data_IF_873411421270
#
_entry.id   IF_873411421270
#
_cell.length_a   1.000
_cell.length_b   1.000
_cell.length_c   1.000
_cell.angle_alpha   90.00
_cell.angle_beta   90.00
_cell.angle_gamma   90.00
#
_symmetry.space_group_name_H-M   'P 1'
#
loop_
_entity.id
_entity.type
_entity.pdbx_description
1 polymer ?
#
# COMPACT_ATOMS: atom_id res chain seq x y z
N UNK A 1 -8.82 -93.55 -10.51
CA UNK A 1 -10.27 -93.25 -10.74
C UNK A 1 -10.17 -92.19 -11.13
N UNK A 2 -10.09 -92.19 -12.29
CA UNK A 2 -11.15 -92.01 -13.13
C UNK A 2 -11.96 -90.33 -13.07
N UNK A 3 -12.00 -89.13 -13.78
CA UNK A 3 -11.65 -89.47 -15.42
C UNK A 3 -12.02 -88.08 -16.35
N UNK A 4 -11.23 -87.15 -16.74
CA UNK A 4 -11.04 -86.79 -18.03
C UNK A 4 -12.42 -86.13 -18.87
N UNK A 5 -11.69 -85.49 -18.84
CA UNK A 5 -12.32 -84.78 -20.69
C UNK A 5 -12.76 -83.80 -21.01
N UNK A 6 -12.70 -82.06 -22.09
CA UNK A 6 -12.38 -82.65 -23.06
C UNK A 6 -11.90 -81.16 -23.60
N UNK A 7 -11.40 -80.94 -24.12
CA UNK A 7 -11.02 -79.69 -25.38
C UNK A 7 -12.11 -79.31 -26.22
N UNK A 8 -12.52 -78.31 -26.60
CA UNK A 8 -12.79 -77.50 -27.88
C UNK A 8 -12.03 -76.36 -28.06
N UNK A 9 -11.15 -76.49 -29.31
CA UNK A 9 -10.51 -75.00 -29.78
C UNK A 9 -11.53 -74.41 -31.08
N UNK A 10 -11.36 -73.17 -30.90
CA UNK A 10 -12.35 -72.49 -31.92
C UNK A 10 -11.21 -71.19 -32.20
N UNK A 11 -10.71 -71.29 -33.55
CA UNK A 11 -10.21 -70.70 -33.95
C UNK A 11 -10.71 -68.89 -34.61
N UNK A 12 -10.44 -67.79 -34.24
CA UNK A 12 -10.60 -66.56 -34.82
C UNK A 12 -9.29 -65.76 -35.35
N UNK A 13 -9.12 -65.49 -36.47
CA UNK A 13 -8.90 -64.63 -37.42
C UNK A 13 -8.12 -63.37 -36.65
N UNK A 14 -6.77 -63.12 -37.01
CA UNK A 14 -6.42 -61.70 -36.71
C UNK A 14 -6.43 -60.40 -37.25
N UNK A 15 -7.26 -59.44 -36.90
CA UNK A 15 -7.43 -57.87 -37.60
C UNK A 15 -6.48 -57.46 -37.31
N UNK A 16 -6.27 -56.78 -38.38
CA UNK A 16 -4.87 -55.54 -38.84
C UNK A 16 -5.01 -54.79 -38.10
N UNK A 17 -4.21 -54.26 -38.10
CA UNK A 17 -4.10 -52.62 -36.97
C UNK A 17 -3.74 -51.88 -38.30
N UNK A 18 -5.26 -50.77 -38.17
CA UNK A 18 -5.18 -49.44 -38.64
C UNK A 18 -4.02 -48.19 -38.25
N UNK A 19 -2.76 -47.74 -39.28
CA UNK A 19 -2.04 -47.17 -38.92
C UNK A 19 -2.84 -45.60 -38.92
N UNK A 20 -3.07 -44.82 -37.49
CA UNK A 20 -3.20 -43.77 -37.56
C UNK A 20 -2.31 -42.71 -37.87
N UNK A 21 -1.97 -41.97 -38.22
CA UNK A 21 -0.97 -40.67 -38.58
C UNK A 21 -0.81 -40.06 -37.38
N UNK A 22 1.00 -39.99 -37.27
CA UNK A 22 1.16 -39.04 -35.62
C UNK A 22 1.72 -37.74 -35.99
N UNK A 23 0.43 -36.90 -36.05
CA UNK A 23 0.12 -35.66 -36.42
C UNK A 23 -0.70 -34.98 -35.79
N UNK A 24 -0.88 -35.36 -34.65
CA UNK A 24 -2.01 -33.81 -33.73
C UNK A 24 -2.23 -34.20 -32.19
N UNK A 25 -0.50 -34.13 -31.63
CA UNK A 25 -0.55 -33.90 -30.20
C UNK A 25 0.90 -33.03 -29.69
N UNK A 26 0.10 -31.76 -30.34
CA UNK A 26 0.49 -30.59 -29.49
C UNK A 26 -0.06 -30.16 -27.75
N UNK A 27 0.67 -30.92 -27.07
CA UNK A 27 0.44 -30.87 -25.34
C UNK A 27 -0.23 -29.49 -25.02
N UNK A 28 -1.75 -29.68 -24.85
CA UNK A 28 -2.03 -28.49 -23.91
C UNK A 28 -1.15 -29.11 -22.87
N UNK A 29 -0.42 -28.41 -22.15
CA UNK A 29 0.56 -28.78 -20.75
C UNK A 29 -1.21 -28.80 -19.60
N UNK A 30 -1.60 -29.76 -19.25
CA UNK A 30 -2.79 -29.69 -17.86
C UNK A 30 -2.31 -28.86 -17.11
N UNK A 31 -3.09 -28.03 -17.36
CA UNK A 31 -3.36 -26.68 -16.34
C UNK A 31 -3.93 -27.53 -14.78
N UNK A 32 -3.72 -27.98 -13.79
CA UNK A 32 -4.34 -28.76 -12.81
C UNK A 32 -5.91 -28.04 -12.76
N UNK A 33 -6.95 -28.98 -12.75
CA UNK A 33 -7.78 -28.59 -12.41
C UNK A 33 -8.15 -28.52 -10.87
N UNK A 34 -8.49 -27.39 -10.39
CA UNK A 34 -9.07 -26.81 -9.15
C UNK A 34 -8.31 -25.39 -8.60
N UNK A 35 -7.97 -24.41 -9.47
CA UNK A 35 -7.67 -23.21 -8.93
C UNK A 35 -8.53 -22.28 -8.95
N UNK A 36 -9.03 -21.96 -10.47
CA UNK A 36 -9.94 -21.23 -10.97
C UNK A 36 -11.59 -20.99 -10.39
N UNK A 37 -12.32 -22.09 -9.35
CA UNK A 37 -13.24 -22.32 -8.89
C UNK A 37 -13.80 -21.34 -7.70
N UNK A 38 -12.26 -20.29 -7.18
CA UNK A 38 -12.57 -20.16 -5.62
C UNK A 38 -12.34 -18.62 -5.71
N UNK A 39 -12.40 -17.95 -6.88
CA UNK A 39 -12.65 -16.25 -6.55
C UNK A 39 -13.83 -15.95 -7.16
N UNK A 40 -14.96 -15.51 -6.46
CA UNK A 40 -16.01 -14.99 -6.86
C UNK A 40 -16.01 -13.56 -7.85
N UNK A 41 -14.80 -12.88 -8.25
CA UNK A 41 -14.06 -11.89 -8.76
C UNK A 41 -15.31 -10.48 -9.26
N UNK A 42 -16.43 -10.66 -8.02
CA UNK A 42 -17.16 -9.40 -7.90
C UNK A 42 -18.65 -10.15 -7.27
N UNK A 43 -19.59 -9.47 -7.19
CA UNK A 43 -21.01 -9.71 -6.60
C UNK A 43 -21.21 -8.88 -5.01
N UNK A 44 -22.20 -8.48 -4.87
CA UNK A 44 -22.39 -7.66 -3.65
C UNK A 44 -21.72 -7.41 -2.51
N UNK A 45 -21.08 -8.56 -2.19
CA UNK A 45 -20.27 -8.78 -0.81
C UNK A 45 -19.22 -8.26 -1.08
N UNK A 46 -18.45 -8.73 -2.13
CA UNK A 46 -17.07 -8.08 -2.65
C UNK A 46 -16.81 -6.93 -3.03
N UNK A 47 -17.89 -6.10 -3.50
CA UNK A 47 -18.11 -4.97 -3.65
C UNK A 47 -18.74 -3.66 -2.02
N UNK A 48 -19.27 -4.65 -1.56
CA UNK A 48 -19.47 -3.73 -0.05
C UNK A 48 -18.55 -3.86 0.73
N UNK A 49 -17.21 -5.45 0.54
CA UNK A 49 -15.78 -5.11 1.46
C UNK A 49 -15.23 -4.14 0.79
N UNK A 50 -15.10 -3.61 -0.53
CA UNK A 50 -14.03 -2.54 -1.23
C UNK A 50 -14.81 -0.93 -0.99
N UNK A 51 -16.40 -1.34 -0.84
CA UNK A 51 -16.81 0.13 -0.02
C UNK A 51 -16.74 0.40 0.92
N UNK A 52 -16.63 -0.73 2.03
CA UNK A 52 -15.77 -0.30 3.50
C UNK A 52 -14.73 0.28 3.69
N UNK A 53 -14.01 -0.64 2.77
CA UNK A 53 -12.29 -0.43 3.01
C UNK A 53 -12.14 1.20 2.19
N UNK A 54 -12.80 1.70 1.43
CA UNK A 54 -12.58 2.65 0.90
C UNK A 54 -12.84 3.81 2.31
N UNK A 55 -14.22 3.47 2.66
CA UNK A 55 -14.17 4.22 4.63
C UNK A 55 -13.64 4.33 5.08
N UNK A 56 -12.79 3.37 5.77
CA UNK A 56 -11.33 3.32 6.58
C UNK A 56 -10.14 3.56 5.84
N UNK A 57 -9.81 3.83 4.66
CA UNK A 57 -9.01 4.68 4.07
C UNK A 57 -9.12 5.83 3.64
N UNK A 58 -10.31 6.10 3.89
CA UNK A 58 -10.48 7.37 4.02
C UNK A 58 -10.45 8.40 5.62
N UNK A 59 -10.72 7.85 6.53
CA UNK A 59 -10.20 8.09 7.59
C UNK A 59 -8.89 7.63 8.19
N UNK A 60 -7.88 6.77 7.31
CA UNK A 60 -6.71 6.95 7.39
C UNK A 60 -5.89 8.20 6.85
N UNK A 61 -6.73 8.78 5.84
CA UNK A 61 -6.26 10.03 5.01
C UNK A 61 -6.24 11.01 6.37
N UNK A 62 -6.54 11.32 7.05
CA UNK A 62 -6.17 12.29 8.07
C UNK A 62 -5.00 12.18 8.21
N UNK A 63 -3.88 11.46 8.11
CA UNK A 63 -2.80 11.23 8.17
C UNK A 63 -1.72 12.37 7.22
N UNK A 64 -2.30 12.69 6.31
CA UNK A 64 -2.16 13.71 5.37
C UNK A 64 -2.52 15.26 5.85
N UNK A 65 -3.30 15.23 6.72
CA UNK A 65 -3.37 16.50 7.47
C UNK A 65 -2.61 16.60 8.70
N UNK A 66 -1.19 16.05 8.62
CA UNK A 66 -0.26 16.58 10.24
C UNK A 66 0.32 17.81 9.84
N UNK A 67 0.18 18.35 8.65
CA UNK A 67 1.19 19.57 8.27
C UNK A 67 -0.30 20.60 9.19
N UNK A 68 -1.28 20.56 9.65
CA UNK A 68 -1.94 21.37 9.38
C UNK A 68 -2.11 21.43 11.35
N UNK A 69 -1.99 20.44 11.61
CA UNK A 69 -1.79 19.91 13.03
C UNK A 69 -0.30 20.56 13.94
N UNK A 70 0.82 20.16 12.86
CA UNK A 70 2.03 20.60 12.79
C UNK A 70 2.09 22.27 13.49
N UNK A 71 0.91 23.03 12.45
CA UNK A 71 1.54 24.78 11.97
C UNK A 71 0.25 25.20 13.39
N UNK A 72 -0.74 24.26 13.54
CA UNK A 72 -1.21 24.69 15.12
C UNK A 72 -0.49 24.45 16.52
N UNK A 73 -0.34 23.19 16.51
CA UNK A 73 0.84 23.06 17.96
C UNK A 73 2.24 24.15 17.69
N UNK A 74 2.75 24.46 16.85
CA UNK A 74 3.99 25.56 16.34
C UNK A 74 3.47 26.57 17.54
N UNK A 75 2.17 27.20 16.78
CA UNK A 75 1.76 28.17 17.42
C UNK A 75 0.99 28.16 18.54
N UNK A 76 0.65 26.89 19.27
CA UNK A 76 -0.52 27.02 19.99
C UNK A 76 0.19 26.15 21.34
N UNK A 77 -0.32 25.07 21.26
CA UNK A 77 0.08 24.28 22.64
C UNK A 77 1.56 23.84 22.79
N UNK A 78 2.65 23.46 21.71
CA UNK A 78 4.40 23.54 21.80
C UNK A 78 5.03 24.51 20.94
N UNK A 79 4.62 25.62 21.68
CA UNK A 79 5.27 27.16 20.83
C UNK A 79 6.68 27.06 21.46
N UNK A 80 6.51 26.61 22.57
CA UNK A 80 8.62 26.43 23.15
C UNK A 80 9.56 25.21 22.41
N UNK A 81 8.63 24.38 21.51
CA UNK A 81 9.41 23.72 20.86
C UNK A 81 10.19 23.71 19.82
N UNK A 82 11.03 23.55 19.22
CA UNK A 82 11.41 23.46 17.64
C UNK A 82 10.51 22.66 16.96
N UNK A 83 10.33 22.94 15.81
CA UNK A 83 9.76 22.41 14.53
C UNK A 83 10.15 20.76 14.14
N UNK A 84 11.71 20.78 14.58
CA UNK A 84 11.98 18.59 14.01
C UNK A 84 11.63 18.23 15.62
N UNK A 85 10.86 19.02 16.52
CA UNK A 85 9.94 17.55 17.83
C UNK A 85 9.05 17.65 17.93
N UNK A 86 8.46 18.56 16.96
CA UNK A 86 6.98 18.55 16.80
C UNK A 86 6.67 17.59 15.44
N UNK A 87 7.07 18.04 14.38
CA UNK A 87 7.83 16.30 13.28
C UNK A 87 7.42 15.02 13.48
N UNK A 88 8.45 14.50 14.88
CA UNK A 88 8.51 13.93 15.36
C UNK A 88 6.62 12.65 15.63
N UNK A 89 6.20 13.74 15.99
CA UNK A 89 4.81 13.11 16.41
C UNK A 89 4.35 12.61 14.59
N UNK A 90 4.40 13.36 14.17
CA UNK A 90 3.69 12.93 12.12
C UNK A 90 4.18 11.72 11.91
N UNK A 91 5.72 11.92 12.24
CA UNK A 91 6.79 10.58 12.00
C UNK A 91 6.45 9.01 12.51
N UNK A 92 6.74 9.10 13.62
CA UNK A 92 6.06 8.49 14.72
C UNK A 92 4.55 7.77 14.46
N UNK A 93 3.83 8.67 14.20
CA UNK A 93 2.43 7.93 13.56
C UNK A 93 2.48 7.25 12.06
N UNK A 94 3.82 7.74 11.50
CA UNK A 94 3.22 6.94 9.88
C UNK A 94 4.21 5.77 10.22
N UNK A 95 4.98 5.90 10.92
CA UNK A 95 6.00 4.18 11.75
C UNK A 95 5.29 3.59 12.24
N UNK A 96 4.59 3.92 13.10
CA UNK A 96 3.85 2.67 13.75
C UNK A 96 2.47 2.23 12.54
N UNK A 97 1.98 3.02 11.88
CA UNK A 97 1.32 2.38 11.00
C UNK A 97 1.85 1.52 10.14
N UNK A 98 2.74 1.81 9.70
CA UNK A 98 4.20 0.67 8.52
C UNK A 98 4.27 -0.60 9.64
N UNK A 99 4.88 -0.56 10.62
CA UNK A 99 5.46 -1.45 11.84
C UNK A 99 4.79 -2.26 12.13
N UNK A 100 3.35 -1.85 12.61
CA UNK A 100 2.44 -2.83 12.83
C UNK A 100 2.18 -4.06 12.00
N UNK A 101 1.99 -4.14 10.75
CA UNK A 101 1.40 -4.60 9.75
C UNK A 101 2.21 -6.03 10.05
N UNK A 102 3.13 -6.64 10.27
CA UNK A 102 3.89 -7.80 10.66
C UNK A 102 3.26 -8.88 11.60
N UNK A 103 2.64 -7.72 13.04
CA UNK A 103 1.83 -8.41 13.73
C UNK A 103 0.00 -8.36 13.52
N UNK A 104 -0.48 -7.19 13.02
CA UNK A 104 -1.77 -6.90 12.67
C UNK A 104 -2.04 -8.51 10.91
N UNK A 105 -0.79 -8.17 10.60
CA UNK A 105 -1.49 -9.27 9.15
C UNK A 105 -1.35 -10.68 9.68
N UNK A 106 -0.71 -11.33 10.64
CA UNK A 106 -0.89 -12.42 10.91
C UNK A 106 -2.74 -12.08 11.93
N UNK A 107 -2.73 -11.40 12.91
CA UNK A 107 -3.67 -11.76 13.87
C UNK A 107 -4.91 -11.67 12.29
N UNK A 108 -4.97 -11.07 11.56
CA UNK A 108 -5.92 -10.77 10.20
C UNK A 108 -5.77 -12.46 9.37
N UNK A 109 -4.54 -13.30 9.90
CA UNK A 109 -5.14 -14.61 8.66
C UNK A 109 -5.33 -16.00 9.88
N UNK A 110 -5.17 -15.47 11.09
CA UNK A 110 -5.71 -16.75 12.04
C UNK A 110 -7.16 -16.22 12.30
N UNK A 111 -7.50 -15.03 12.74
CA UNK A 111 -9.06 -14.53 13.19
C UNK A 111 -9.90 -13.66 12.10
N UNK A 112 -9.38 -13.57 10.86
CA UNK A 112 -10.28 -12.66 10.37
C UNK A 112 -10.13 -11.01 10.53
N UNK A 113 -10.89 -10.21 9.73
CA UNK A 113 -10.84 -9.06 9.48
C UNK A 113 -11.61 -8.36 10.70
N UNK A 114 -12.59 -8.55 11.90
CA UNK A 114 -13.48 -7.96 12.27
C UNK A 114 -12.86 -7.83 13.93
N UNK A 115 -12.01 -8.91 14.22
CA UNK A 115 -11.04 -9.07 15.17
C UNK A 115 -10.17 -7.92 15.64
N UNK A 116 -9.79 -7.36 14.10
CA UNK A 116 -9.11 -5.89 14.64
C UNK A 116 -9.61 -5.14 14.05
N UNK A 117 -10.93 -4.63 12.74
CA UNK A 117 -11.65 -3.53 12.73
C UNK A 117 -12.08 -3.05 13.88
N UNK A 118 -12.93 -4.05 14.56
CA UNK A 118 -13.74 -3.33 15.66
C UNK A 118 -12.85 -2.12 16.43
N UNK A 119 -11.69 -2.99 17.19
CA UNK A 119 -10.85 -2.42 18.26
C UNK A 119 -9.99 -1.32 17.45
N UNK A 120 -10.04 -0.88 16.08
CA UNK A 120 -9.15 0.07 15.81
C UNK A 120 -9.83 0.81 15.31
N UNK A 121 -11.27 0.69 15.07
CA UNK A 121 -12.15 1.65 15.15
C UNK A 121 -12.58 2.31 16.61
N UNK A 122 -12.44 1.57 17.28
CA UNK A 122 -13.04 2.02 18.41
C UNK A 122 -11.76 2.50 19.31
N UNK A 123 -10.23 2.57 18.81
CA UNK A 123 -8.52 2.99 19.11
C UNK A 123 -8.95 4.30 18.65
N UNK A 124 -9.25 4.07 17.42
CA UNK A 124 -9.32 5.45 16.22
C UNK A 124 -9.71 7.06 17.09
N UNK A 125 -11.71 6.54 17.37
CA UNK A 125 -12.39 7.53 17.87
C UNK A 125 -11.67 7.60 19.54
N UNK A 126 -11.38 7.05 20.08
CA UNK A 126 -10.51 7.24 21.27
C UNK A 126 -9.39 7.98 21.42
N UNK A 127 -8.76 7.52 20.80
CA UNK A 127 -7.60 8.13 20.16
C UNK A 127 -7.29 9.80 19.37
N UNK A 128 -8.25 9.92 19.49
CA UNK A 128 -8.93 11.27 18.27
C UNK A 128 -9.72 12.25 19.57
N UNK A 129 -10.53 11.45 20.38
CA UNK A 129 -11.44 12.27 21.40
C UNK A 129 -10.11 12.57 22.00
N UNK A 130 -8.91 11.47 22.99
CA UNK A 130 -7.85 12.07 23.68
C UNK A 130 -6.98 13.38 23.37
N UNK A 131 -6.99 13.16 21.90
CA UNK A 131 -5.89 14.27 21.39
C UNK A 131 -6.90 15.94 21.76
N UNK A 132 -8.07 15.91 21.79
CA UNK A 132 -8.98 17.38 21.94
C UNK A 132 -8.31 17.50 23.24
N UNK A 133 -7.71 16.51 24.26
CA UNK A 133 -7.54 17.57 25.61
C UNK A 133 -6.24 17.60 25.76
N UNK A 134 -5.70 17.23 24.68
CA UNK A 134 -3.69 17.39 25.03
C UNK A 134 -2.95 18.64 24.97
N UNK A 135 -2.42 18.88 25.84
CA UNK A 135 -1.60 20.16 26.15
C UNK A 135 -0.33 20.02 26.13
N UNK A 136 0.43 18.62 26.73
CA UNK A 136 1.53 18.38 26.51
C UNK A 136 2.26 17.70 25.44
N UNK A 137 3.72 18.39 24.79
CA UNK A 137 4.48 16.96 23.73
C UNK A 137 4.37 15.92 23.80
N UNK A 138 4.35 15.04 25.15
CA UNK A 138 4.73 13.67 25.07
C UNK A 138 3.37 13.16 24.70
N UNK A 139 1.52 13.71 25.35
CA UNK A 139 0.51 13.17 25.31
C UNK A 139 0.61 13.34 23.44
N UNK A 140 0.60 14.49 23.01
CA UNK A 140 0.45 14.18 21.59
C UNK A 140 1.40 13.37 20.81
N UNK A 141 3.14 12.96 21.31
CA UNK A 141 3.35 11.76 20.79
C UNK A 141 3.26 10.54 21.06
N UNK A 142 2.19 10.22 22.39
CA UNK A 142 1.59 8.70 22.70
C UNK A 142 0.17 8.82 21.74
N UNK A 143 -0.61 9.53 22.27
CA UNK A 143 -2.39 10.30 21.60
C UNK A 143 -2.03 9.85 20.12
N UNK A 144 -1.40 10.98 19.73
CA UNK A 144 -1.58 11.21 18.11
C UNK A 144 -0.25 9.94 17.43
N UNK A 145 0.72 10.03 17.73
CA UNK A 145 1.85 9.41 17.12
C UNK A 145 1.46 8.18 17.95
N UNK A 146 1.39 6.96 18.80
CA UNK A 146 0.89 5.90 18.97
C UNK A 146 0.20 5.31 18.46
N UNK A 147 -0.98 5.54 19.94
CA UNK A 147 -2.17 5.23 19.37
C UNK A 147 -3.26 5.50 18.37
N UNK A 148 -3.13 6.54 17.63
CA UNK A 148 -3.93 6.48 16.27
C UNK A 148 -3.22 6.38 15.05
N UNK A 149 -1.85 6.44 15.05
CA UNK A 149 -0.64 5.77 14.40
C UNK A 149 -0.92 3.69 14.32
N UNK A 150 -1.53 3.38 15.55
CA UNK A 150 -1.44 1.78 15.45
C UNK A 150 -2.92 1.44 15.06
N UNK A 151 -4.18 2.54 15.41
CA UNK A 151 -5.32 2.26 15.13
C UNK A 151 -5.60 2.67 13.51
N UNK A 152 -4.92 2.99 12.45
CA UNK A 152 -4.78 3.22 11.32
C UNK A 152 -4.18 2.08 10.54
N UNK A 153 -3.01 1.71 11.54
CA UNK A 153 -3.23 -0.03 10.87
C UNK A 153 -4.01 -0.78 11.50
N UNK A 154 -4.38 -0.55 12.16
CA UNK A 154 -5.39 -1.97 12.29
C UNK A 154 -6.83 -1.54 11.52
N UNK A 155 -6.97 -0.72 10.51
CA UNK A 155 -7.79 -0.44 9.59
C UNK A 155 -7.38 -0.57 8.21
N UNK A 156 -6.24 0.03 7.45
CA UNK A 156 -5.70 -0.41 6.70
C UNK A 156 -5.22 -2.12 6.33
N UNK A 157 -4.58 -2.90 7.55
CA UNK A 157 -4.32 -4.20 6.96
C UNK A 157 -5.78 -4.89 6.90
N UNK A 158 -6.41 -4.91 7.45
CA UNK A 158 -7.60 -5.81 7.34
C UNK A 158 -8.39 -5.74 5.78
N UNK A 159 -8.65 -4.41 5.72
CA UNK A 159 -8.92 -3.34 4.46
C UNK A 159 -8.49 -4.38 3.18
N UNK A 160 -7.16 -4.40 3.25
CA UNK A 160 -6.75 -4.84 2.15
C UNK A 160 -6.75 -5.68 2.21
N UNK A 161 -6.25 -7.14 2.98
CA UNK A 161 -6.45 -8.34 2.68
C UNK A 161 -7.69 -8.69 2.56
N UNK A 162 -8.85 -8.07 3.29
CA UNK A 162 -10.02 -8.97 2.84
C UNK A 162 -10.37 -8.55 1.36
N UNK A 163 -10.02 -6.93 0.60
CA UNK A 163 -10.12 -7.45 -0.91
C UNK A 163 -9.45 -8.44 -1.70
N UNK A 164 -8.38 -8.75 -1.03
CA UNK A 164 -7.08 -9.77 -1.80
C UNK A 164 -8.15 -10.75 -1.57
N UNK A 165 -8.93 -11.32 -0.82
CA UNK A 165 -9.93 -12.75 -0.60
C UNK A 165 -11.06 -12.87 -1.26
N UNK A 166 -11.57 -11.75 -1.52
CA UNK A 166 -12.63 -11.95 -2.97
C UNK A 166 -12.21 -11.48 -4.24
N UNK A 167 -11.24 -10.49 -5.10
CA UNK A 167 -10.99 -10.56 -5.65
C UNK A 167 -9.29 -11.17 -6.45
N UNK A 168 -9.38 -11.89 -7.68
CA UNK A 168 -8.00 -12.20 -8.33
C UNK A 168 -8.04 -11.53 -9.33
N UNK A 169 -9.08 -11.74 -10.28
CA UNK A 169 -8.89 -11.10 -11.56
C UNK A 169 -8.67 -9.50 -11.60
N UNK A 170 -9.64 -8.96 -10.55
CA UNK A 170 -10.17 -7.07 -10.71
C UNK A 170 -9.19 -7.25 -9.39
N UNK A 171 -7.89 -7.23 -9.02
CA UNK A 171 -7.37 -7.41 -7.66
C UNK A 171 -7.04 -6.03 -7.35
N UNK A 172 -6.18 -5.37 -8.06
CA UNK A 172 -5.92 -4.31 -8.61
C UNK A 172 -7.04 -3.09 -8.72
N UNK A 173 -7.32 -3.14 -9.56
CA UNK A 173 -9.15 -1.76 -9.65
C UNK A 173 -9.55 -2.00 -8.06
N UNK A 174 -9.58 -3.01 -7.57
CA UNK A 174 -10.42 -3.10 -6.25
C UNK A 174 -9.80 -2.73 -5.12
N UNK A 175 -8.13 -2.74 -5.11
CA UNK A 175 -7.24 -2.03 -4.23
C UNK A 175 -6.90 -0.64 -4.59
N UNK A 176 -6.92 -0.28 -5.93
CA UNK A 176 -6.72 1.07 -6.37
C UNK A 176 -7.95 2.02 -5.77
N UNK A 177 -8.94 1.09 -5.91
CA UNK A 177 -10.41 1.73 -5.62
C UNK A 177 -9.84 1.87 -4.02
N UNK A 178 -9.65 1.09 -3.60
CA UNK A 178 -9.99 1.55 -2.10
C UNK A 178 -8.74 2.36 -1.72
N UNK A 179 -7.82 2.52 -1.99
CA UNK A 179 -7.06 3.15 -1.66
C UNK A 179 -7.30 4.36 -2.37
N UNK A 180 -7.55 4.52 -3.25
CA UNK A 180 -8.26 6.34 -3.55
C UNK A 180 -9.20 6.92 -2.45
N UNK A 181 -9.63 5.93 -1.32
CA UNK A 181 -10.61 6.73 -0.43
C UNK A 181 -9.68 7.42 0.84
N UNK A 182 -8.06 7.04 0.83
CA UNK A 182 -7.47 7.74 1.84
C UNK A 182 -6.63 9.12 0.90
N UNK A 183 -6.39 9.10 -0.57
CA UNK A 183 -6.76 10.41 -1.15
C UNK A 183 -7.58 11.17 -0.68
N UNK A 184 -8.82 10.81 -1.46
CA UNK A 184 -9.91 11.43 -0.92
C UNK A 184 -10.13 12.45 0.69
N UNK A 185 -9.59 11.62 1.29
CA UNK A 185 -9.89 11.57 2.99
C UNK A 185 -8.17 13.04 3.23
N UNK A 186 -7.46 12.43 2.42
CA UNK A 186 -6.02 13.28 2.15
C UNK A 186 -5.79 15.16 1.74
N UNK A 187 -7.63 14.94 1.09
CA UNK A 187 -8.13 16.31 0.69
C UNK A 187 -9.41 16.99 1.71
N UNK A 188 -9.90 16.12 2.08
CA UNK A 188 -10.75 16.36 2.77
C UNK A 188 -10.71 17.55 4.48
N UNK A 189 -10.05 16.18 5.10
CA UNK A 189 -9.41 16.74 6.18
C UNK A 189 -8.66 17.45 6.33
N UNK A 190 -7.42 17.84 5.78
CA UNK A 190 -6.64 18.99 6.00
C UNK A 190 -7.46 20.64 6.08
N UNK A 191 -8.11 20.66 5.02
CA UNK A 191 -8.96 21.45 4.43
C UNK A 191 -10.13 21.76 5.58
N UNK A 192 -10.43 20.67 5.92
CA UNK A 192 -11.64 21.00 7.42
C UNK A 192 -10.76 21.35 8.98
N UNK A 193 -9.92 20.77 9.12
CA UNK A 193 -9.06 21.20 9.75
C UNK A 193 -8.51 22.59 10.35
N UNK A 194 -8.27 23.16 8.98
CA UNK A 194 -8.05 24.01 8.79
C UNK A 194 -9.17 25.59 9.32
N UNK A 195 -10.55 25.19 8.50
CA UNK A 195 -11.46 25.98 8.34
C UNK A 195 -11.88 26.08 10.17
N UNK A 196 -11.91 24.44 10.69
CA UNK A 196 -12.35 24.50 12.37
C UNK A 196 -11.56 24.69 13.52
N UNK A 197 -10.08 24.88 13.25
CA UNK A 197 -9.48 25.11 14.27
C UNK A 197 -9.47 26.72 14.23
N UNK A 198 -9.55 27.02 13.27
CA UNK A 198 -9.92 28.98 12.82
C UNK A 198 -11.31 29.25 13.28
N UNK A 199 -12.53 28.70 13.01
CA UNK A 199 -13.49 28.85 13.74
C UNK A 199 -14.35 28.50 15.36
N UNK A 200 -14.45 27.42 15.45
CA UNK A 200 -14.45 26.60 16.59
C UNK A 200 -13.22 26.39 17.73
N UNK A 201 -11.65 26.01 17.06
CA UNK A 201 -10.69 25.90 17.91
C UNK A 201 -10.51 24.86 17.73
N UNK A 202 -9.45 23.91 18.19
CA UNK A 202 -9.04 23.10 18.51
C UNK A 202 -9.67 22.04 18.80
N UNK A 203 -9.92 21.71 20.05
CA UNK A 203 -10.56 21.06 20.96
C UNK A 203 -11.76 20.25 19.93
N UNK A 204 -12.92 21.17 19.35
CA UNK A 204 -14.08 21.01 18.84
C UNK A 204 -13.67 20.64 17.32
N UNK A 205 -12.87 20.93 17.01
CA UNK A 205 -12.56 20.58 15.41
C UNK A 205 -11.86 18.56 15.77
N UNK A 206 -11.48 18.36 16.18
CA UNK A 206 -10.72 17.64 16.55
C UNK A 206 -11.93 16.11 16.68
N UNK A 207 -12.91 16.58 17.95
CA UNK A 207 -14.02 15.78 18.27
C UNK A 207 -14.65 15.76 17.07
N UNK A 208 -15.30 16.58 16.18
CA UNK A 208 -16.09 16.47 14.77
C UNK A 208 -14.98 15.84 14.13
N UNK A 209 -14.23 15.46 13.46
CA UNK A 209 -13.24 14.88 12.51
C UNK A 209 -13.69 12.96 13.64
N UNK A 210 -13.49 13.17 15.37
CA UNK A 210 -13.72 11.98 15.81
C UNK A 210 -15.00 11.03 15.23
N UNK A 211 -16.01 12.12 15.51
CA UNK A 211 -17.15 11.76 15.51
C UNK A 211 -18.10 11.21 13.91
N UNK A 212 -17.61 11.70 12.54
CA UNK A 212 -17.06 11.24 11.45
C UNK A 212 -16.82 10.46 11.51
N UNK A 213 -15.14 10.15 11.80
CA UNK A 213 -14.76 8.30 11.87
C UNK A 213 -15.77 7.68 12.62
N UNK A 214 -16.38 7.98 13.63
CA UNK A 214 -17.07 6.72 14.33
C UNK A 214 -18.47 6.27 13.51
N UNK A 215 -19.04 7.30 12.79
CA UNK A 215 -20.25 6.80 11.54
C UNK A 215 -19.45 6.27 10.36
N UNK A 216 -18.33 6.28 9.94
CA UNK A 216 -17.38 5.39 8.69
C UNK A 216 -17.39 4.54 9.46
N UNK A 217 -16.21 4.02 10.52
CA UNK A 217 -15.91 2.76 11.06
C UNK A 217 -17.07 2.01 11.31
N UNK A 218 -18.30 2.21 11.97
CA UNK A 218 -19.04 1.36 11.91
C UNK A 218 -19.74 1.23 10.90
N UNK A 219 -20.12 1.18 9.02
CA UNK A 219 -20.15 1.02 7.94
C UNK A 219 -18.98 0.12 7.68
N UNK A 220 -17.86 0.54 8.16
CA UNK A 220 -16.73 -0.46 7.75
C UNK A 220 -16.73 -1.92 8.45
N UNK A 221 -17.43 -1.58 9.56
CA UNK A 221 -17.36 -2.39 10.26
C UNK A 221 -18.54 -3.61 9.96
N UNK A 222 -19.07 -3.36 9.16
CA UNK A 222 -20.42 -4.18 9.19
C UNK A 222 -20.28 -4.93 7.82
N UNK A 223 -19.45 -3.88 6.80
CA UNK A 223 -19.69 -4.18 5.15
C UNK A 223 -18.01 -4.82 4.93
N UNK A 224 -16.99 -4.52 5.65
CA UNK A 224 -15.67 -5.57 5.16
C UNK A 224 -16.05 -7.09 6.05
N UNK A 225 -15.40 -7.87 5.18
CA UNK A 225 -15.85 -9.16 5.34
C UNK A 225 -14.65 -9.96 4.46
N UNK A 226 -14.05 -11.06 4.94
CA UNK A 226 -13.19 -12.27 4.56
C UNK A 226 -14.36 -13.31 4.01
N UNK A 227 -13.30 -13.91 2.78
CA UNK A 227 -14.36 -14.67 2.44
C UNK A 227 -14.00 -16.09 3.35
N UNK A 228 -12.21 -16.31 3.73
CA UNK A 228 -11.79 -17.97 4.38
C UNK A 228 -12.48 -17.25 5.76
N UNK A 229 -13.33 -18.44 6.33
CA UNK A 229 -13.75 -18.46 7.86
C UNK A 229 -12.80 -18.21 8.77
N UNK A 230 -13.20 -18.03 9.44
CA UNK A 230 -11.89 -18.36 10.92
C UNK A 230 -11.97 -19.70 11.30
N UNK A 231 -10.85 -19.93 11.57
CA UNK A 231 -10.98 -21.73 12.04
C UNK A 231 -10.29 -22.59 10.59
N UNK A 232 -10.23 -22.02 9.32
CA UNK A 232 -9.83 -22.79 8.44
C UNK A 232 -8.63 -22.87 8.36
N UNK A 233 -7.90 -21.34 8.45
CA UNK A 233 -6.50 -20.89 8.30
C UNK A 233 -5.20 -21.84 9.18
N UNK A 234 -4.47 -22.03 8.47
CA UNK A 234 -3.83 -22.89 9.08
C UNK A 234 -2.26 -21.71 9.26
N UNK A 235 -2.95 -20.66 9.90
CA UNK A 235 -1.68 -19.41 10.42
C UNK A 235 -1.22 -19.82 11.65
N UNK A 236 0.00 -20.62 11.76
CA UNK A 236 1.19 -20.19 12.67
C UNK A 236 1.27 -19.06 13.42
N UNK A 237 1.20 -19.10 14.29
CA UNK A 237 1.62 -17.81 14.74
C UNK A 237 2.92 -17.05 14.75
N UNK A 238 3.58 -17.99 14.31
CA UNK A 238 5.43 -17.58 14.04
C UNK A 238 5.46 -18.12 12.59
N UNK A 239 5.86 -16.78 11.71
CA UNK A 239 6.17 -17.34 9.96
C UNK A 239 7.08 -18.43 10.38
N UNK A 240 6.20 -19.31 9.43
CA UNK A 240 7.37 -20.44 8.85
C UNK A 240 8.52 -19.77 8.07
N UNK A 241 9.63 -20.26 8.15
CA UNK A 241 10.94 -19.75 7.87
C UNK A 241 10.75 -19.94 6.46
N UNK A 242 10.15 -20.30 5.97
CA UNK A 242 10.05 -20.93 4.61
C UNK A 242 9.06 -19.71 3.80
N UNK A 243 8.48 -18.69 4.50
CA UNK A 243 7.58 -17.69 3.97
C UNK A 243 8.67 -16.63 3.76
N UNK A 244 9.89 -16.31 4.54
CA UNK A 244 10.82 -15.51 4.94
C UNK A 244 11.95 -15.65 4.20
N UNK A 245 12.25 -17.30 3.13
CA UNK A 245 12.98 -17.61 2.40
C UNK A 245 12.60 -17.49 1.20
N UNK A 246 11.60 -17.31 1.07
CA UNK A 246 11.10 -17.21 -0.98
C UNK A 246 11.60 -15.94 -1.37
N UNK A 247 12.72 -16.37 -2.70
CA UNK A 247 13.37 -15.43 -3.20
C UNK A 247 12.87 -13.97 -3.96
N UNK A 248 11.48 -14.84 -4.56
CA UNK A 248 10.65 -13.11 -5.12
C UNK A 248 9.92 -12.39 -3.90
N UNK A 249 9.44 -12.97 -2.95
CA UNK A 249 9.29 -12.34 -1.61
C UNK A 249 10.17 -11.62 -0.92
N UNK A 250 11.52 -11.89 -0.98
CA UNK A 250 12.59 -11.03 -0.55
C UNK A 250 12.83 -10.13 -1.27
N UNK A 251 13.16 -10.29 -2.76
CA UNK A 251 13.24 -9.28 -3.73
C UNK A 251 12.19 -8.19 -4.03
N UNK A 252 11.24 -8.60 -3.64
CA UNK A 252 9.58 -7.88 -3.71
C UNK A 252 9.82 -6.66 -2.53
N UNK A 253 10.03 -7.23 -1.49
CA UNK A 253 10.57 -6.76 -0.33
C UNK A 253 11.66 -5.83 0.03
N UNK A 254 12.78 -5.95 -0.34
CA UNK A 254 13.69 -5.28 -0.46
C UNK A 254 13.50 -3.96 -1.79
N UNK A 255 12.57 -4.16 -2.87
CA UNK A 255 12.44 -3.59 -4.26
C UNK A 255 11.73 -2.17 -3.25
N UNK A 256 10.69 -2.43 -2.80
CA UNK A 256 9.52 -2.22 -1.84
C UNK A 256 10.35 -0.74 -0.55
N UNK A 257 11.37 -1.20 0.41
CA UNK A 257 12.09 -0.55 0.91
C UNK A 257 12.65 0.35 0.35
N UNK A 258 13.59 0.03 -0.51
CA UNK A 258 13.93 1.45 -0.92
C UNK A 258 13.33 2.16 -1.87
N UNK A 259 12.30 1.73 -2.62
CA UNK A 259 11.19 2.81 -3.22
C UNK A 259 10.62 3.58 -2.26
N UNK A 260 10.13 3.34 -1.10
CA UNK A 260 9.84 4.12 0.09
C UNK A 260 10.49 4.54 1.15
N UNK A 261 11.70 4.59 0.72
CA UNK A 261 12.76 5.60 1.15
C UNK A 261 13.28 6.63 0.14
N UNK A 262 12.99 6.99 -0.68
CA UNK A 262 12.73 7.49 -1.76
C UNK A 262 11.85 8.64 -2.28
N UNK A 263 10.43 7.69 -2.41
CA UNK A 263 9.17 8.14 -2.88
C UNK A 263 9.01 9.54 -1.90
N UNK A 264 9.09 9.35 -0.67
CA UNK A 264 8.51 10.34 0.45
C UNK A 264 9.21 11.90 -0.04
N UNK A 265 10.98 11.45 0.01
CA UNK A 265 11.50 12.85 -0.59
C UNK A 265 10.91 14.01 -0.68
N UNK A 266 10.47 14.01 -1.69
CA UNK A 266 9.34 15.26 -2.46
C UNK A 266 8.63 15.95 -1.68
N UNK A 267 7.78 14.49 -1.18
CA UNK A 267 6.73 14.81 -0.48
C UNK A 267 6.81 16.16 0.66
N UNK A 268 8.28 15.41 1.12
CA UNK A 268 8.49 16.33 2.20
C UNK A 268 9.17 17.97 1.86
N UNK A 269 10.07 17.55 1.11
CA UNK A 269 11.01 19.01 0.21
C UNK A 269 10.72 19.96 -0.47
N UNK A 270 9.89 19.35 -1.15
CA UNK A 270 9.33 19.92 -2.94
C UNK A 270 8.98 21.46 -2.72
N UNK A 271 8.37 21.71 -1.23
CA UNK A 271 7.92 23.16 -0.97
C UNK A 271 9.07 23.83 -0.68
N UNK A 272 9.82 23.52 0.36
CA UNK A 272 11.12 24.35 0.38
C UNK A 272 12.48 24.23 -0.86
N UNK A 273 12.35 23.79 -1.33
CA UNK A 273 13.19 23.84 -2.69
C UNK A 273 12.21 24.77 -4.19
N UNK A 274 10.78 24.69 -3.79
CA UNK A 274 10.41 25.96 -4.59
C UNK A 274 10.71 27.24 -3.54
N UNK A 275 10.30 27.28 -2.67
CA UNK A 275 11.11 28.66 -1.88
C UNK A 275 12.77 29.15 -1.75
N UNK A 276 13.33 27.57 -1.92
CA UNK A 276 14.50 28.38 -2.49
C UNK A 276 14.96 28.33 -4.00
N UNK A 277 13.85 28.15 -5.01
CA UNK A 277 13.93 28.82 -5.95
C UNK A 277 13.26 30.38 -6.21
N UNK A 278 12.45 31.22 -5.20
CA UNK A 278 11.99 32.14 -5.35
C UNK A 278 10.75 31.75 -5.21
N UNK A 279 9.75 30.78 -5.16
CA UNK A 279 8.60 30.97 -5.25
C UNK A 279 8.16 31.26 -3.88
N UNK A 280 6.82 32.07 -3.65
CA UNK A 280 6.31 32.48 -2.61
C UNK A 280 6.02 31.33 -2.00
N UNK A 281 5.98 31.17 -0.27
CA UNK A 281 5.65 30.06 0.57
C UNK A 281 3.94 30.13 0.23
N UNK A 282 3.06 31.15 -0.19
CA UNK A 282 1.78 30.80 -0.31
C UNK A 282 1.44 29.86 -1.79
N UNK A 283 2.22 29.95 -2.84
CA UNK A 283 2.19 29.19 -3.96
C UNK A 283 2.81 28.03 -3.48
N UNK A 284 3.83 27.77 -2.80
CA UNK A 284 4.43 26.64 -2.35
C UNK A 284 3.73 25.54 -1.97
N UNK A 285 2.22 25.91 -1.12
CA UNK A 285 1.75 25.01 -0.40
C UNK A 285 0.70 24.18 -1.33
N UNK A 286 0.44 24.94 -2.87
CA UNK A 286 -0.23 24.16 -3.67
C UNK A 286 0.38 23.22 -4.69
N UNK A 287 1.67 23.46 -4.70
CA UNK A 287 1.96 22.58 -4.89
C UNK A 287 2.46 20.96 -4.33
N UNK A 288 2.40 21.04 -3.52
CA UNK A 288 2.12 19.50 -2.44
C UNK A 288 0.48 19.39 -2.84
N UNK A 289 -0.14 19.83 -2.59
CA UNK A 289 -1.65 19.81 -3.20
C UNK A 289 -1.92 19.06 -4.88
N UNK A 290 -1.28 19.99 -5.65
CA UNK A 290 -0.87 19.40 -7.57
C UNK A 290 -0.49 17.57 -7.51
N UNK A 291 0.75 17.38 -5.94
CA UNK A 291 1.25 16.61 -6.21
C UNK A 291 0.16 15.04 -5.47
N UNK A 292 -0.75 15.57 -4.78
CA UNK A 292 -1.72 14.47 -4.12
C UNK A 292 -2.85 14.49 -5.04
N UNK A 293 -3.06 15.32 -5.86
CA UNK A 293 -4.08 15.31 -6.91
C UNK A 293 -3.32 14.62 -8.16
N UNK A 294 -2.31 14.64 -8.46
CA UNK A 294 -1.89 13.66 -8.90
C UNK A 294 -1.77 11.90 -8.90
N UNK A 295 -1.51 12.07 -7.33
CA UNK A 295 -1.27 10.54 -6.56
C UNK A 295 -2.46 10.39 -6.79
N UNK A 296 -3.46 11.20 -6.20
CA UNK A 296 -5.52 10.19 -6.79
C UNK A 296 -5.63 9.85 -7.99
N UNK A 297 -4.99 9.97 -9.19
CA UNK A 297 -5.18 9.84 -10.70
C UNK A 297 -4.15 8.10 -10.67
N UNK A 298 -3.23 8.26 -9.73
CA UNK A 298 -2.54 7.31 -9.94
C UNK A 298 -2.59 5.77 -9.22
N UNK A 299 -3.66 6.55 -8.41
CA UNK A 299 -4.12 5.05 -7.06
C UNK A 299 -5.36 4.49 -7.84
N UNK A 300 -5.95 5.10 -8.74
CA UNK A 300 -6.74 4.65 -9.81
C UNK A 300 -6.60 4.41 -11.32
N UNK A 301 -6.56 4.85 -12.28
CA UNK A 301 -5.78 4.42 -13.79
C UNK A 301 -4.83 2.92 -13.51
N UNK A 302 -3.57 3.53 -13.41
CA UNK A 302 -2.50 2.71 -13.03
C UNK A 302 -3.58 1.42 -12.88
N UNK A 303 -3.60 1.00 -11.77
CA UNK A 303 -4.53 -0.32 -11.14
C UNK A 303 -5.07 -1.19 -12.24
N UNK A 304 -6.38 0.36 -12.87
CA UNK A 304 -7.21 -0.58 -13.43
C UNK A 304 -6.45 -1.36 -14.60
N UNK A 305 -5.43 -0.42 -15.41
CA UNK A 305 -4.74 -1.19 -16.44
C UNK A 305 -3.60 -2.09 -16.03
N UNK A 306 -3.02 -2.53 -14.69
CA UNK A 306 -2.16 -3.58 -14.50
C UNK A 306 -3.42 -5.08 -14.46
N UNK A 307 -4.73 -4.53 -14.03
CA UNK A 307 -5.46 -6.03 -14.15
C UNK A 307 -5.13 -6.48 -15.69
N UNK A 308 -5.43 -5.61 -16.65
CA UNK A 308 -4.95 -6.24 -18.10
C UNK A 308 -3.89 -6.64 -18.74
N UNK A 309 -2.68 -5.52 -18.22
CA UNK A 309 -1.53 -5.81 -18.84
C UNK A 309 -0.02 -6.68 -18.18
N UNK A 310 -0.73 -6.52 -16.34
CA UNK A 310 -0.20 -7.39 -15.48
C UNK A 310 0.69 -6.28 -14.23
N UNK A 311 0.37 -6.99 -13.23
CA UNK A 311 0.36 -5.93 -11.88
C UNK A 311 1.94 -5.76 -11.59
N UNK A 312 3.06 -6.45 -12.27
CA UNK A 312 4.68 -5.79 -12.32
C UNK A 312 4.54 -5.23 -13.47
N UNK A 313 3.91 -5.37 -14.73
CA UNK A 313 4.34 -4.56 -15.55
C UNK A 313 3.85 -3.24 -15.87
N UNK A 314 2.97 -2.97 -14.89
CA UNK A 314 2.94 -1.32 -14.29
C UNK A 314 3.67 -0.95 -13.17
N UNK A 315 3.86 -1.83 -11.94
CA UNK A 315 4.70 -1.21 -10.80
C UNK A 315 6.26 -0.70 -11.66
N UNK A 316 6.79 -2.07 -11.83
CA UNK A 316 7.97 -1.55 -12.40
C UNK A 316 8.66 -0.37 -13.03
N UNK A 317 7.77 -0.45 -14.26
CA UNK A 317 8.00 0.66 -15.03
C UNK A 317 7.64 2.43 -14.27
N UNK A 318 6.35 2.29 -13.55
CA UNK A 318 5.80 2.95 -12.44
C UNK A 318 7.13 3.63 -11.46
N UNK A 319 7.23 2.72 -10.96
CA UNK A 319 9.17 2.83 -9.80
C UNK A 319 10.09 3.34 -10.87
N UNK A 320 10.99 3.21 -11.81
CA UNK A 320 11.17 3.20 -12.69
C UNK A 320 11.40 4.69 -13.17
N UNK A 321 10.25 5.33 -13.45
CA UNK A 321 10.01 6.52 -14.09
C UNK A 321 10.00 7.50 -12.90
N UNK A 322 9.61 7.11 -11.41
CA UNK A 322 10.05 8.25 -10.07
C UNK A 322 11.23 8.42 -10.45
N UNK A 323 12.20 7.44 -10.86
CA UNK A 323 13.51 7.98 -10.29
C UNK A 323 14.21 8.83 -11.00
N UNK A 324 13.79 8.22 -12.62
CA UNK A 324 14.28 9.18 -13.73
C UNK A 324 13.62 9.90 -13.74
N UNK A 325 12.73 10.25 -13.75
CA UNK A 325 11.63 12.10 -12.83
C UNK A 325 12.36 13.02 -12.52
N UNK A 326 13.27 12.23 -10.94
CA UNK A 326 13.45 12.92 -10.34
C UNK A 326 14.96 13.21 -10.72
N UNK A 327 15.80 12.47 -11.55
CA UNK A 327 17.35 12.73 -11.96
C UNK A 327 17.27 13.84 -12.84
N UNK A 328 16.23 13.53 -13.78
CA UNK A 328 15.81 14.75 -15.07
C UNK A 328 14.94 15.87 -15.42
N UNK A 329 13.91 15.44 -14.31
CA UNK A 329 12.77 16.71 -14.48
C UNK A 329 13.21 17.41 -12.79
N UNK A 330 13.62 17.29 -11.97
CA UNK A 330 13.30 17.66 -10.75
C UNK A 330 14.53 18.66 -10.61
N UNK A 331 15.31 18.08 -10.54
CA UNK A 331 17.41 18.66 -11.05
C UNK A 331 16.66 19.81 -11.78
N UNK A 332 16.41 19.60 -12.95
CA UNK A 332 16.50 21.13 -13.53
C UNK A 332 15.29 21.73 -13.89
N UNK A 333 14.12 21.62 -13.02
CA UNK A 333 13.01 22.22 -12.80
C UNK A 333 12.99 23.64 -11.69
N UNK A 334 13.50 24.79 -12.58
CA UNK A 334 13.32 26.05 -12.33
C UNK A 334 12.32 26.99 -11.77
N UNK A 335 11.60 27.07 -12.95
CA UNK A 335 10.13 27.52 -13.11
C UNK A 335 8.92 26.80 -11.89
N UNK A 336 8.18 28.03 -11.72
CA UNK A 336 7.10 27.87 -11.23
C UNK A 336 6.24 26.09 -11.83
N UNK A 337 6.21 26.36 -13.33
CA UNK A 337 5.43 25.82 -14.31
C UNK A 337 6.07 23.99 -13.65
N UNK A 338 7.27 24.51 -13.79
CA UNK A 338 8.03 23.56 -14.49
C UNK A 338 7.67 22.43 -13.11
N UNK A 339 7.61 22.85 -12.03
CA UNK A 339 7.96 22.39 -10.37
C UNK A 339 6.54 21.65 -10.28
N UNK A 340 5.73 22.21 -10.83
CA UNK A 340 4.12 21.97 -10.58
C UNK A 340 4.28 20.82 -11.72
N UNK A 341 4.49 20.75 -12.87
CA UNK A 341 4.22 19.79 -14.01
C UNK A 341 5.04 18.70 -13.05
N UNK A 342 6.15 18.44 -12.48
CA UNK A 342 6.77 17.82 -12.04
C UNK A 342 6.16 17.06 -10.57
N UNK A 343 5.58 17.56 -9.84
CA UNK A 343 4.44 17.79 -8.30
C UNK A 343 3.27 16.73 -9.23
N UNK A 344 2.60 16.91 -10.06
CA UNK A 344 1.36 16.40 -10.55
C UNK A 344 2.32 14.76 -11.56
N UNK A 345 2.97 15.00 -12.09
CA UNK A 345 3.75 13.13 -12.69
C UNK A 345 4.51 12.50 -11.81
N UNK A 346 4.87 12.84 -10.91
CA UNK A 346 5.86 12.25 -9.94
C UNK A 346 4.62 11.74 -8.74
N UNK A 347 3.60 12.65 -8.08
CA UNK A 347 2.67 12.25 -7.26
C UNK A 347 2.20 11.27 -8.15
N UNK A 348 1.54 11.00 -9.38
CA UNK A 348 0.77 9.79 -10.93
C UNK A 348 1.46 8.91 -10.58
N UNK A 349 2.79 8.58 -10.65
CA UNK A 349 3.71 7.52 -10.07
C UNK A 349 3.84 6.98 -9.08
N UNK A 350 3.87 7.80 -8.00
CA UNK A 350 4.03 7.33 -6.88
C UNK A 350 2.55 7.17 -5.78
N UNK A 351 1.46 7.63 -6.24
CA UNK A 351 0.08 6.91 -6.23
C UNK A 351 -0.30 5.35 -7.50
N UNK A 352 0.67 5.03 -8.29
CA UNK A 352 0.58 4.05 -9.14
C UNK A 352 1.19 3.17 -8.19
N UNK A 353 2.69 3.31 -7.82
CA UNK A 353 3.54 2.50 -6.80
C UNK A 353 2.50 1.93 -5.78
N UNK A 354 2.53 3.04 -4.67
CA UNK A 354 1.76 2.85 -3.32
C UNK A 354 0.55 1.49 -4.10
N UNK A 355 -0.10 2.11 -4.46
CA UNK A 355 -1.87 0.91 -4.95
C UNK A 355 -1.39 -0.39 -5.52
N UNK A 356 0.19 -0.49 -5.97
CA UNK A 356 0.18 -1.80 -6.57
C UNK A 356 1.05 -3.01 -6.02
N UNK A 357 1.68 -2.01 -5.13
CA UNK A 357 2.64 -3.10 -3.58
C UNK A 357 1.67 -4.20 -3.28
N UNK A 358 0.25 -3.90 -2.89
CA UNK A 358 -0.44 -5.30 -2.20
C UNK A 358 -1.01 -6.42 -3.64
N UNK A 359 -1.81 -5.94 -4.52
CA UNK A 359 -1.80 -6.69 -6.12
C UNK A 359 -0.29 -7.01 -6.20
N UNK A 360 0.77 -7.01 -5.85
CA UNK A 360 2.16 -7.62 -6.62
C UNK A 360 1.96 -8.72 -5.64
N UNK A 361 2.10 -8.29 -3.94
CA UNK A 361 2.36 -9.21 -3.35
C UNK A 361 1.09 -10.37 -3.39
N UNK A 362 0.14 -10.06 -3.50
CA UNK A 362 -1.07 -11.06 -3.57
C UNK A 362 -0.92 -11.80 -4.31
N UNK A 363 -0.41 -11.60 -5.99
CA UNK A 363 -0.14 -12.36 -6.69
C UNK A 363 0.82 -13.84 -6.46
N UNK A 364 1.88 -13.39 -5.83
CA UNK A 364 3.11 -14.58 -5.45
C UNK A 364 2.93 -15.39 -3.74
N UNK A 365 1.55 -14.44 -3.64
CA UNK A 365 1.18 -15.48 -2.21
C UNK A 365 -0.20 -16.09 -2.16
N UNK A 366 -0.43 -17.14 -1.73
CA UNK A 366 -1.10 -17.70 -1.12
C UNK A 366 -1.81 -17.57 -0.41
N UNK A 367 -3.34 -17.48 -0.49
CA UNK A 367 -4.18 -17.05 0.16
C UNK A 367 -4.58 -16.45 1.31
N UNK A 368 -4.08 -17.91 2.37
CA UNK A 368 -3.84 -18.14 4.03
C UNK A 368 -2.71 -17.21 4.46
N UNK A 369 -1.42 -16.88 3.53
CA UNK A 369 -0.92 -15.98 3.84
C UNK A 369 -1.14 -14.54 3.44
N UNK A 370 -1.86 -13.77 2.81
CA UNK A 370 -1.67 -13.23 2.33
C UNK A 370 -1.61 -11.74 3.43
N UNK A 371 -2.12 -11.54 4.39
CA UNK A 371 -2.14 -10.63 5.01
C UNK A 371 -0.75 -10.40 6.48
N UNK A 372 -0.07 -11.93 6.30
CA UNK A 372 0.90 -11.83 7.01
C UNK A 372 2.27 -11.37 5.94
N UNK A 373 2.09 -11.75 4.76
CA UNK A 373 3.17 -11.23 3.27
C UNK A 373 2.70 -9.90 3.41
N UNK A 374 1.72 -9.36 3.29
CA UNK A 374 1.28 -8.02 3.20
C UNK A 374 2.25 -7.47 4.53
N UNK A 375 2.07 -7.64 5.60
CA UNK A 375 2.09 -7.02 6.64
C UNK A 375 3.86 -6.99 7.00
N UNK A 376 4.67 -8.02 6.73
CA UNK A 376 5.90 -7.71 6.72
C UNK A 376 6.48 -6.87 5.63
N UNK A 377 5.99 -6.75 4.66
CA UNK A 377 6.12 -5.86 3.39
C UNK A 377 6.07 -4.84 4.05
N UNK A 378 4.98 -4.25 4.49
CA UNK A 378 5.25 -2.62 4.97
C UNK A 378 5.96 -2.65 6.56
N UNK A 379 6.25 -3.57 7.27
CA UNK A 379 6.87 -3.60 8.63
C UNK A 379 8.61 -3.42 7.86
N UNK A 380 8.63 -3.91 6.93
CA UNK A 380 9.92 -3.25 6.69
C UNK A 380 9.96 -2.23 5.94
N UNK A 381 8.79 -2.28 5.26
CA UNK A 381 9.09 -0.82 4.41
C UNK A 381 9.29 0.41 5.41
N UNK A 382 8.48 0.49 6.67
CA UNK A 382 8.58 1.50 7.74
C UNK A 382 9.75 1.83 7.79
N UNK A 383 10.95 0.81 7.26
CA UNK A 383 12.69 1.73 7.60
C UNK A 383 12.90 2.69 7.10
N UNK A 384 12.63 2.28 5.52
CA UNK A 384 12.77 2.93 4.13
C UNK A 384 11.96 4.46 4.80
N UNK A 385 10.58 4.31 5.45
CA UNK A 385 9.75 5.69 5.47
C UNK A 385 10.35 6.66 6.31
N UNK A 386 10.66 6.05 7.54
CA UNK A 386 11.55 6.52 8.80
C UNK A 386 12.93 7.00 8.00
N UNK A 387 13.55 6.44 7.66
CA UNK A 387 15.25 7.40 7.43
C UNK A 387 15.26 7.74 5.95
N UNK A 388 14.46 7.80 5.23
CA UNK A 388 14.56 8.48 3.88
C UNK A 388 14.30 9.85 3.76
N UNK A 389 13.31 10.47 4.90
CA UNK A 389 13.66 11.67 5.03
C UNK A 389 14.69 12.83 6.10
N UNK A 390 15.34 12.50 6.85
CA UNK A 390 16.28 12.45 7.53
C UNK A 390 17.48 12.31 6.81
N UNK A 391 18.03 11.30 6.27
CA UNK A 391 18.96 10.84 4.77
C UNK A 391 19.25 12.18 4.09
N UNK A 392 18.06 12.50 3.61
CA UNK A 392 17.86 13.90 2.55
C UNK A 392 18.29 14.69 2.93
N UNK A 393 17.80 15.20 4.75
CA UNK A 393 17.80 16.52 5.32
C UNK A 393 19.65 16.73 5.24
N UNK A 394 19.73 15.34 5.73
CA UNK A 394 21.62 14.91 6.49
C UNK A 394 22.50 15.29 5.04
N UNK A 395 22.09 14.61 3.43
CA UNK A 395 22.66 15.26 2.71
C UNK A 395 22.53 16.95 2.15
N UNK A 396 21.17 18.04 2.31
CA UNK A 396 20.84 18.91 2.55
C UNK A 396 21.96 19.55 3.04
N UNK A 397 21.99 19.57 4.53
CA UNK A 397 23.30 19.66 5.44
C UNK A 397 24.10 19.81 4.93
N UNK A 398 25.14 18.56 4.38
CA UNK A 398 25.83 18.40 3.99
C UNK A 398 26.56 19.16 2.77
N UNK A 399 25.57 19.61 2.01
CA UNK A 399 25.71 19.99 0.62
C UNK A 399 25.29 21.52 0.96
N UNK A 400 25.74 22.10 2.14
CA UNK A 400 25.53 23.27 2.40
C UNK A 400 24.85 24.25 1.75
N UNK A 401 22.83 23.23 1.87
CA UNK A 401 21.68 24.04 0.98
C UNK A 401 21.64 23.58 0.27
N UNK A 402 22.25 23.22 -0.91
CA UNK A 402 21.91 22.54 -1.99
C UNK A 402 21.26 21.45 -2.25
N UNK A 403 20.11 21.39 -3.20
CA UNK A 403 19.08 20.28 -3.55
C UNK A 403 20.11 18.68 -3.76
N UNK A 404 20.98 19.02 -4.78
CA UNK A 404 21.44 17.79 -5.57
C UNK A 404 22.00 16.80 -5.07
N UNK A 405 22.14 16.90 -3.84
CA UNK A 405 22.72 15.05 -3.28
C UNK A 405 21.03 15.24 -3.12
N UNK A 406 20.49 15.39 -2.62
CA UNK A 406 18.85 15.13 -1.99
C UNK A 406 18.50 14.37 -3.13
N UNK A 407 18.48 15.18 -4.16
CA UNK A 407 17.74 14.43 -5.66
C UNK A 407 18.39 13.19 -6.24
N UNK A 408 19.45 13.28 -6.30
CA UNK A 408 20.10 12.03 -6.43
C UNK A 408 19.95 10.84 -5.91
N UNK A 409 20.17 10.86 -4.37
CA UNK A 409 19.47 9.78 -3.92
C UNK A 409 18.05 9.57 -3.74
N UNK A 410 17.48 10.40 -4.01
CA UNK A 410 15.90 10.09 -4.35
C UNK A 410 16.00 9.53 -5.19
N UNK A 411 16.41 9.55 -6.89
CA UNK A 411 16.66 9.08 -8.02
C UNK A 411 16.81 7.54 -8.43
N UNK A 412 18.65 7.99 -7.53
CA UNK A 412 19.38 6.46 -7.60
C UNK A 412 18.51 5.47 -7.00
N UNK A 413 17.82 5.77 -5.56
CA UNK A 413 17.25 4.50 -4.95
C UNK A 413 15.92 3.81 -5.17
N UNK A 414 14.95 4.92 -6.07
CA UNK A 414 14.16 4.53 -6.84
C UNK A 414 14.28 3.31 -7.93
N UNK A 415 15.25 4.11 -8.64
CA UNK A 415 15.81 3.26 -9.72
C UNK A 415 16.00 1.97 -9.29
N UNK A 416 17.43 1.44 -8.39
CA UNK A 416 17.97 0.55 -7.67
C UNK A 416 16.54 0.04 -7.19
N UNK A 417 15.06 -0.03 -6.64
CA UNK A 417 14.31 -0.12 -6.02
C UNK A 417 13.18 -0.87 -7.10
N UNK A 418 13.65 0.27 -8.38
CA UNK A 418 12.42 -0.61 -9.66
C UNK A 418 13.63 -2.29 -10.07
N UNK A 419 14.77 -2.28 -10.18
CA UNK A 419 15.60 -3.12 -10.46
C UNK A 419 15.03 -4.58 -9.51
N UNK A 420 15.42 -4.23 -8.61
CA UNK A 420 15.12 -5.32 -7.08
C UNK A 420 13.81 -6.24 -7.77
N UNK A 421 12.38 -5.51 -8.20
CA UNK A 421 11.30 -5.43 -8.29
C UNK A 421 11.07 -6.46 -9.49
N UNK A 422 12.19 -5.41 -10.59
CA UNK A 422 12.49 -7.06 -11.99
C UNK A 422 12.77 -8.03 -12.04
N UNK A 423 13.56 -7.96 -11.05
CA UNK A 423 14.10 -9.00 -10.54
C UNK A 423 13.53 -10.35 -10.01
N UNK A 424 12.61 -9.62 -8.66
CA UNK A 424 11.48 -10.54 -8.13
C UNK A 424 10.72 -11.09 -9.55
N UNK A 425 10.14 -10.42 -10.18
CA UNK A 425 9.34 -10.71 -11.17
C UNK A 425 9.99 -11.87 -12.88
N UNK A 426 11.34 -11.37 -12.41
CA UNK A 426 11.99 -12.48 -12.90
C UNK A 426 12.03 -13.75 -12.94
N UNK A 427 11.91 -14.27 -11.60
CA UNK A 427 11.95 -15.39 -11.17
C UNK A 427 10.75 -15.90 -10.62
N UNK A 428 9.81 -14.94 -10.74
CA UNK A 428 8.79 -15.87 -11.16
C UNK A 428 8.12 -16.28 -12.42
N UNK A 429 8.36 -15.63 -13.19
CA UNK A 429 8.46 -15.88 -15.03
C UNK A 429 9.53 -15.06 -15.74
N UNK A 430 10.63 -15.85 -15.87
CA UNK A 430 11.22 -15.42 -16.90
C UNK A 430 10.97 -14.38 -18.24
N UNK A 431 9.78 -14.65 -18.99
CA UNK A 431 9.53 -13.79 -19.40
C UNK A 431 8.70 -12.20 -19.19
N UNK A 432 9.89 -11.66 -19.64
CA UNK A 432 9.51 -10.02 -19.63
C UNK A 432 8.05 -9.47 -19.46
N UNK A 433 7.39 -9.85 -20.30
CA UNK A 433 5.88 -9.21 -20.66
C UNK A 433 4.92 -10.03 -20.63
N UNK A 434 5.21 -11.04 -20.49
CA UNK A 434 3.84 -12.18 -20.25
C UNK A 434 3.19 -11.52 -18.65
N UNK A 435 2.32 -11.64 -18.47
CA UNK A 435 0.86 -11.53 -17.38
C UNK A 435 1.55 -12.27 -16.73
N UNK A 436 1.77 -12.04 -15.22
CA UNK A 436 2.26 -13.18 -14.16
C UNK A 436 1.30 -12.98 -13.53
#
# INVERSE_FOLDING_TARGET
MDSATATTWVNSSPATPETKSPLESRSASPTAPGEDEGYPDGGLKAWLTVFGAVLALFCCGQLTAFGAFETWYAANQLHNLPASSISWIGSLQLWVLYASGGILGRIFDAYGPRVILIPGSMLLVVSTMLMSVCTKYYQFLLVQGLLTGLSYGMLFYPSFASISTHFRKYRATAVGVAIAGSGVGGVVFPIMYRQLFASIGFGWAVRISGFLCLALCAVTCITVTSRIPPGQRTSKMIPDAVVVRDAPFILLVGGCLLVNFGLFIPFVYLADYSIYRGISSGTSFYIISAMNAGSIFGRIAPPFLADTVGRFNIAIPSTFLLGVLALSFWMFAKSLIAIIVFAVVYGCFSGAFLAMQIPCIAQISKIEEVGTRIGILYSVASFGVLAGGPAAGALLKADHGLYTGMIILCGVVNILGSMLLLWAKCKVNPQILTRV
#
